data_IF_669615091162
#
_entry.id   IF_669615091162
#
_cell.length_a   1.000
_cell.length_b   1.000
_cell.length_c   1.000
_cell.angle_alpha   90.00
_cell.angle_beta   90.00
_cell.angle_gamma   90.00
#
_symmetry.space_group_name_H-M   'P 1'
#
loop_
_entity.id
_entity.type
_entity.pdbx_description
1 polymer ?
#
# COMPACT_ATOMS: atom_id res chain seq x y z
N UNK A 1 -14.70 3.68 12.91
CA UNK A 1 -16.61 4.10 12.33
C UNK A 1 -16.35 5.49 11.62
N UNK A 2 -17.51 5.69 11.10
CA UNK A 2 -17.28 7.03 10.35
C UNK A 2 -17.66 8.00 11.40
N UNK A 3 -18.31 7.51 12.56
CA UNK A 3 -18.65 8.64 13.56
C UNK A 3 -16.76 8.82 14.49
N UNK A 4 -15.81 8.16 13.80
CA UNK A 4 -14.50 8.76 14.66
C UNK A 4 -14.16 7.64 15.73
N UNK A 5 -14.54 6.88 16.01
CA UNK A 5 -14.39 6.34 17.43
C UNK A 5 -13.56 5.26 16.69
N UNK A 6 -12.18 4.84 17.74
CA UNK A 6 -11.34 3.20 17.06
C UNK A 6 -12.27 2.11 17.28
N UNK A 7 -11.81 1.32 16.60
CA UNK A 7 -12.26 -0.13 16.21
C UNK A 7 -11.19 -1.08 17.24
N UNK A 8 -11.70 -2.33 17.52
CA UNK A 8 -10.84 -2.95 18.34
C UNK A 8 -9.95 -3.69 17.65
N UNK A 9 -9.67 -2.97 16.14
CA UNK A 9 -8.42 -3.48 15.38
C UNK A 9 -7.04 -2.05 16.07
N UNK A 10 -7.02 -1.76 16.73
CA UNK A 10 -5.52 -0.64 17.01
C UNK A 10 -5.22 -0.89 18.08
N UNK A 11 -4.31 -0.06 18.86
CA UNK A 11 -3.75 0.25 20.20
C UNK A 11 -4.99 1.21 21.09
N UNK A 12 -5.01 0.97 22.37
CA UNK A 12 -5.85 1.24 23.35
C UNK A 12 -4.86 2.11 24.41
N UNK A 13 -4.76 3.61 24.79
CA UNK A 13 -4.05 4.22 25.19
C UNK A 13 -4.97 4.33 26.91
N UNK A 14 -4.45 4.73 27.69
CA UNK A 14 -5.22 5.54 29.29
C UNK A 14 -4.96 6.68 29.25
N UNK A 15 -6.05 7.05 29.56
CA UNK A 15 -6.79 8.42 29.80
C UNK A 15 -6.24 9.09 30.39
N UNK A 16 -5.86 8.94 31.62
CA UNK A 16 -5.57 9.41 32.95
C UNK A 16 -4.64 8.86 33.46
N UNK A 17 -3.32 9.94 34.23
CA UNK A 17 -2.26 9.09 35.00
C UNK A 17 -2.75 8.66 36.18
N UNK A 18 -2.48 7.67 36.39
CA UNK A 18 -3.00 7.30 37.90
C UNK A 18 -2.51 5.62 38.25
N UNK A 19 -3.17 4.95 39.16
CA UNK A 19 -2.59 3.33 39.38
C UNK A 19 -4.00 2.44 38.91
N UNK A 20 -4.05 1.50 38.67
CA UNK A 20 -5.05 0.65 38.39
C UNK A 20 -5.62 0.13 39.21
N UNK A 21 -6.58 0.12 40.14
CA UNK A 21 -7.09 -0.45 41.07
C UNK A 21 -7.76 -1.42 40.78
N UNK A 22 -8.55 -1.84 39.48
CA UNK A 22 -9.34 -2.93 38.65
C UNK A 22 -9.75 -3.25 37.84
N UNK A 23 -9.50 -4.36 37.33
CA UNK A 23 -10.06 -5.00 35.58
C UNK A 23 -11.11 -5.82 35.89
N UNK A 24 -12.33 -5.41 35.06
CA UNK A 24 -13.62 -6.39 35.13
C UNK A 24 -13.15 -6.69 33.62
N UNK A 25 -14.09 -8.16 33.40
CA UNK A 25 -14.03 -8.20 31.98
C UNK A 25 -15.25 -8.79 31.38
N UNK A 26 -15.81 -7.83 30.42
CA UNK A 26 -17.70 -8.33 30.19
C UNK A 26 -17.61 -9.07 28.72
N UNK A 27 -18.09 -10.15 28.34
CA UNK A 27 -18.09 -10.80 27.38
C UNK A 27 -18.25 -10.36 26.02
N UNK A 28 -18.92 -9.17 26.08
CA UNK A 28 -19.39 -8.13 24.92
C UNK A 28 -18.83 -6.93 24.61
N UNK A 29 -18.33 -6.60 25.79
CA UNK A 29 -18.16 -4.96 26.20
C UNK A 29 -16.28 -5.28 26.71
N UNK A 30 -15.83 -5.80 26.66
CA UNK A 30 -14.14 -5.87 26.73
C UNK A 30 -13.47 -5.74 28.41
N UNK A 31 -12.39 -5.29 28.12
CA UNK A 31 -11.88 -4.81 29.91
C UNK A 31 -12.00 -3.29 30.05
N UNK A 32 -12.67 -3.30 31.60
CA UNK A 32 -12.84 -2.19 31.89
C UNK A 32 -11.79 -1.76 32.94
N UNK A 33 -11.29 -1.03 32.66
CA UNK A 33 -9.86 -0.48 33.75
C UNK A 33 -10.07 0.55 34.70
N UNK A 34 -9.81 0.34 35.54
CA UNK A 34 -10.39 1.82 36.85
C UNK A 34 -8.65 2.23 37.32
N UNK A 35 -8.88 3.54 36.78
CA UNK A 35 -7.66 3.98 37.14
C UNK A 35 -8.09 5.46 38.77
N UNK A 36 -7.44 5.33 39.22
CA UNK A 36 -7.29 5.61 40.34
C UNK A 36 -6.41 7.44 40.51
N UNK A 37 -6.80 8.52 40.29
CA UNK A 37 -6.10 9.57 40.07
C UNK A 37 -5.52 9.86 41.06
N UNK A 38 -4.28 10.66 41.08
CA UNK A 38 -3.48 11.12 42.06
C UNK A 38 -4.52 12.46 42.93
N UNK A 39 -5.10 12.55 42.18
CA UNK A 39 -6.08 13.52 42.97
C UNK A 39 -7.42 13.30 43.18
N UNK A 40 -7.75 11.42 43.46
CA UNK A 40 -8.55 10.88 44.06
C UNK A 40 -9.99 10.84 43.12
N UNK A 41 -9.69 11.50 41.92
CA UNK A 41 -11.03 10.89 40.92
C UNK A 41 -10.82 9.38 40.51
N UNK A 42 -11.59 9.06 40.03
CA UNK A 42 -11.90 7.73 39.35
C UNK A 42 -11.88 7.69 38.20
N UNK A 43 -11.39 7.18 37.09
CA UNK A 43 -11.33 7.16 36.10
C UNK A 43 -11.45 5.55 35.35
N UNK A 44 -12.82 5.24 34.25
CA UNK A 44 -13.10 4.31 33.62
C UNK A 44 -12.28 4.28 32.40
N UNK A 45 -11.48 3.44 31.84
CA UNK A 45 -11.09 2.84 30.36
C UNK A 45 -11.76 2.14 29.94
N UNK A 46 -12.56 2.28 29.08
CA UNK A 46 -13.62 0.37 28.38
C UNK A 46 -12.29 0.24 26.79
N UNK A 47 -11.61 -1.15 26.99
CA UNK A 47 -10.97 -1.40 26.17
C UNK A 47 -12.08 -2.80 25.34
N UNK A 48 -12.66 -2.70 23.73
CA UNK A 48 -13.20 -3.73 23.49
C UNK A 48 -12.71 -5.15 23.57
N UNK A 49 -13.36 -5.81 23.46
CA UNK A 49 -12.63 -7.37 23.12
C UNK A 49 -11.64 -7.17 21.68
N UNK A 50 -10.49 -8.02 21.74
CA UNK A 50 -9.67 -8.12 20.73
C UNK A 50 -7.73 -7.62 20.99
N UNK A 51 -7.59 -6.48 21.33
CA UNK A 51 -6.25 -6.36 21.79
C UNK A 51 -6.31 -6.74 23.08
N UNK A 52 -5.40 -7.67 23.38
CA UNK A 52 -4.20 -8.18 24.83
C UNK A 52 -4.22 -7.29 25.54
N UNK A 53 -4.55 -6.90 26.97
CA UNK A 53 -3.66 -6.02 27.90
C UNK A 53 -2.37 -5.97 28.37
N UNK A 54 -1.75 -5.37 28.38
CA UNK A 54 0.06 -5.16 28.55
C UNK A 54 0.22 -5.10 30.31
N UNK A 55 -1.40 -4.75 30.79
CA UNK A 55 -0.92 -4.17 31.88
C UNK A 55 -1.93 -4.66 33.30
N UNK A 56 -1.25 -4.76 34.92
CA UNK A 56 -1.94 -5.27 35.61
C UNK A 56 -3.08 -4.28 36.48
N UNK A 57 -3.22 -5.13 37.65
CA UNK A 57 -4.26 -3.87 39.23
C UNK A 57 -2.35 -4.20 40.04
N UNK A 58 -2.61 -2.79 39.94
CA UNK A 58 -1.69 -1.96 40.65
C UNK A 58 -1.08 -1.71 40.15
N UNK A 59 -0.47 -1.47 39.20
CA UNK A 59 0.39 -0.81 38.03
C UNK A 59 0.24 0.42 37.95
N UNK A 60 0.97 1.51 37.77
CA UNK A 60 1.05 2.99 37.86
C UNK A 60 1.43 3.64 36.32
N UNK A 61 0.21 4.16 35.77
CA UNK A 61 0.40 4.33 34.21
C UNK A 61 0.42 6.23 33.99
N UNK A 62 0.50 6.45 32.87
CA UNK A 62 0.60 7.79 32.68
C UNK A 62 -0.41 7.93 31.67
N UNK A 63 -1.28 9.44 31.86
CA UNK A 63 -1.67 10.12 30.19
C UNK A 63 -1.54 9.31 28.86
N UNK A 64 -2.19 8.73 28.26
CA UNK A 64 -1.69 8.33 26.61
C UNK A 64 -0.91 7.20 26.37
N UNK A 65 -0.52 6.58 28.27
CA UNK A 65 0.54 5.39 27.73
C UNK A 65 -0.09 4.09 27.25
N UNK A 66 -0.02 3.43 26.43
CA UNK A 66 -0.23 2.47 25.81
C UNK A 66 -0.34 1.47 26.59
N UNK A 67 -1.98 0.40 26.72
CA UNK A 67 -2.03 -0.46 27.93
C UNK A 67 -2.45 -1.60 26.82
N UNK A 68 -2.39 -1.90 25.25
CA UNK A 68 -3.01 -3.33 24.79
C UNK A 68 -1.61 -3.04 23.49
N UNK A 69 -1.24 -4.36 23.41
CA UNK A 69 -0.63 -4.48 21.82
C UNK A 69 -1.33 -4.10 20.81
N UNK A 70 -0.58 -4.10 19.89
CA UNK A 70 -1.22 -3.88 18.69
C UNK A 70 -2.20 -5.03 17.56
N UNK A 71 -2.84 -5.43 17.37
CA UNK A 71 -3.80 -6.95 16.97
C UNK A 71 -3.72 -6.30 15.39
N UNK A 72 -3.39 -5.34 15.14
CA UNK A 72 -3.17 -5.19 13.33
C UNK A 72 -2.31 -5.91 12.58
N UNK A 73 -2.96 -6.91 12.18
CA UNK A 73 -1.77 -7.77 11.35
C UNK A 73 -2.02 -7.16 9.69
N UNK A 74 -2.92 -6.13 9.58
CA UNK A 74 -3.10 -5.78 8.21
C UNK A 74 -2.52 -5.03 7.87
N UNK A 75 -2.31 -4.15 6.49
CA UNK A 75 -1.09 -3.07 6.13
C UNK A 75 -2.60 -2.50 4.54
N UNK A 76 -2.13 -0.87 4.93
CA UNK A 76 -2.56 0.02 3.35
C UNK A 76 -1.49 -0.28 2.60
N UNK A 77 -1.94 -0.71 1.04
CA UNK A 77 -0.68 -0.42 0.31
C UNK A 77 -0.73 0.08 -1.32
N UNK A 78 -0.62 1.13 -1.53
CA UNK A 78 -1.06 1.78 -2.54
C UNK A 78 0.12 1.37 -3.62
N UNK A 79 -0.36 1.36 -5.08
CA UNK A 79 0.86 0.86 -5.89
C UNK A 79 -0.44 1.94 -7.42
N UNK A 80 0.37 2.93 -7.90
CA UNK A 80 0.49 3.67 -9.60
C UNK A 80 0.76 2.19 -10.42
N UNK A 81 0.12 2.07 -11.48
CA UNK A 81 0.03 1.68 -12.67
C UNK A 81 -0.31 2.54 -13.89
N UNK A 82 0.21 2.35 -14.96
CA UNK A 82 -0.10 2.95 -16.35
C UNK A 82 -1.07 2.18 -17.19
N UNK A 83 -1.76 2.91 -18.09
CA UNK A 83 -2.79 1.78 -19.18
C UNK A 83 -2.35 2.70 -20.42
N UNK A 84 -2.46 2.52 -21.41
CA UNK A 84 -2.15 3.03 -22.50
C UNK A 84 -3.67 2.30 -23.49
N UNK A 85 -4.91 3.58 -23.39
CA UNK A 85 -5.86 3.16 -24.33
C UNK A 85 -5.55 3.03 -26.18
N UNK A 86 -5.01 2.58 -26.75
CA UNK A 86 -4.81 2.15 -27.94
C UNK A 86 -5.61 2.30 -29.36
N UNK A 87 -5.62 2.81 -29.96
CA UNK A 87 -6.10 2.62 -31.48
C UNK A 87 -5.87 1.85 -32.50
N UNK A 88 -6.48 0.81 -32.70
CA UNK A 88 -6.15 -0.08 -33.80
C UNK A 88 -5.42 0.46 -34.94
N UNK A 89 -6.21 1.69 -35.31
CA UNK A 89 -5.91 2.47 -37.01
C UNK A 89 -4.49 2.91 -36.48
N UNK A 90 -4.02 3.02 -35.47
CA UNK A 90 -2.57 3.23 -35.33
C UNK A 90 -1.42 2.60 -35.43
N UNK A 91 -1.99 1.15 -34.89
CA UNK A 91 -1.09 0.02 -34.97
C UNK A 91 -1.11 -0.56 -36.54
N UNK A 92 -2.47 -0.30 -37.23
CA UNK A 92 -2.33 -0.84 -38.54
C UNK A 92 -1.79 -0.29 -39.52
N UNK A 93 -1.58 1.11 -39.62
CA UNK A 93 -0.66 1.92 -40.31
C UNK A 93 0.61 1.89 -39.72
N UNK A 94 1.47 1.40 -38.86
CA UNK A 94 2.44 1.04 -38.12
C UNK A 94 2.98 -0.01 -39.01
N UNK A 95 2.32 -1.40 -38.86
CA UNK A 95 2.37 -2.04 -39.73
C UNK A 95 2.94 -2.16 -40.92
N UNK A 96 1.73 -1.55 -41.46
CA UNK A 96 2.18 -1.02 -43.22
C UNK A 96 3.21 -0.65 -43.52
N UNK A 97 3.31 0.57 -42.62
CA UNK A 97 4.69 1.41 -42.76
C UNK A 97 5.87 0.28 -42.70
N UNK A 98 5.97 -0.62 -41.79
CA UNK A 98 7.20 -1.12 -41.50
C UNK A 98 7.62 -2.08 -42.60
N UNK A 99 6.50 -2.48 -43.19
CA UNK A 99 6.38 -3.37 -44.51
C UNK A 99 7.00 -2.58 -45.85
N UNK A 100 6.73 -1.56 -45.84
CA UNK A 100 7.21 -0.32 -46.93
C UNK A 100 8.09 -0.50 -47.17
N UNK A 101 8.95 -0.13 -45.44
CA UNK A 101 10.27 0.00 -45.14
C UNK A 101 11.29 -0.84 -45.20
N UNK A 102 10.65 -2.13 -45.01
CA UNK A 102 11.77 -3.24 -44.87
C UNK A 102 11.83 -3.77 -46.71
N UNK A 103 10.44 -3.48 -47.56
CA UNK A 103 10.20 -3.76 -48.73
C UNK A 103 11.04 -2.92 -49.43
N UNK A 104 11.45 -1.16 -48.99
CA UNK A 104 12.18 -0.53 -50.10
C UNK A 104 13.49 -0.62 -49.61
N UNK A 105 14.27 -1.38 -48.23
CA UNK A 105 15.60 -1.33 -48.09
C UNK A 105 16.16 -2.78 -48.53
N UNK A 106 15.08 -3.66 -49.22
CA UNK A 106 15.32 -4.89 -50.13
C UNK A 106 15.19 -4.67 -51.62
N UNK A 107 14.61 -3.63 -51.93
CA UNK A 107 15.01 -3.05 -53.31
C UNK A 107 16.19 -2.21 -53.82
N UNK A 108 16.42 -1.37 -52.64
CA UNK A 108 17.50 -0.64 -52.47
C UNK A 108 18.82 -1.48 -52.92
N UNK A 109 19.28 -2.65 -52.06
CA UNK A 109 19.70 -3.49 -51.73
C UNK A 109 20.03 -4.46 -52.81
N UNK A 110 19.17 -4.93 -53.89
CA UNK A 110 19.21 -5.50 -55.07
C UNK A 110 19.62 -4.35 -56.08
N UNK A 111 18.85 -3.40 -56.26
CA UNK A 111 19.26 -2.53 -57.28
C UNK A 111 20.80 -1.59 -56.99
N UNK A 112 21.80 -1.52 -55.71
CA UNK A 112 23.27 -1.52 -55.67
C UNK A 112 23.59 -2.95 -56.22
N UNK A 113 23.52 -3.92 -56.40
CA UNK A 113 23.95 -5.26 -56.84
C UNK A 113 23.89 -5.25 -57.76
N UNK A 114 22.19 -4.84 -58.41
CA UNK A 114 22.87 -4.49 -59.94
C UNK A 114 23.64 -3.78 -60.54
N UNK A 115 23.95 -2.28 -59.99
CA UNK A 115 24.92 -1.38 -60.78
C UNK A 115 26.04 -1.92 -60.78
N UNK A 116 26.22 -2.27 -59.26
CA UNK A 116 27.71 -3.07 -59.09
C UNK A 116 28.18 -3.79 -60.69
N UNK A 117 27.51 -4.83 -60.97
CA UNK A 117 27.32 -6.05 -62.30
C UNK A 117 27.72 -5.37 -63.00
N UNK A 118 27.00 -4.02 -63.50
CA UNK A 118 27.32 -3.40 -64.25
C UNK A 118 28.51 -2.81 -64.81
N UNK A 119 28.68 -2.27 -63.64
CA UNK A 119 30.19 -1.56 -63.64
C UNK A 119 31.52 -2.31 -63.37
N UNK A 120 31.25 -3.13 -63.28
CA UNK A 120 32.19 -4.67 -63.17
C UNK A 120 32.15 -5.12 -65.06
N UNK A 121 31.47 -5.28 -65.49
CA UNK A 121 30.93 -5.56 -67.08
C UNK A 121 31.89 -4.28 -67.54
N UNK A 122 31.59 -3.00 -67.47
CA UNK A 122 32.24 -1.71 -68.49
C UNK A 122 34.09 -1.51 -68.17
N UNK A 123 34.11 -1.74 -66.85
CA UNK A 123 35.62 -1.73 -66.50
C UNK A 123 35.80 0.01 -66.27
N UNK A 124 34.68 0.25 -66.45
CA UNK A 124 34.85 1.91 -65.61
C UNK A 124 34.09 2.50 -64.10
N UNK A 125 34.59 2.57 -63.44
CA UNK A 125 34.49 3.18 -61.91
C UNK A 125 33.65 3.91 -61.70
#
# INVERSE_FOLDING_TARGET
>A
LAAGNKSNNTVYNISASGKITDITFEEYVGNNITIETTDGETVVDIVPPGPELLVGVGDTVEAGQVITNDPNVGGFGQKDIEIVLQDANRVKWLMAFFALVMLAQILLVLKKKQVEKVQAAELNF
#
